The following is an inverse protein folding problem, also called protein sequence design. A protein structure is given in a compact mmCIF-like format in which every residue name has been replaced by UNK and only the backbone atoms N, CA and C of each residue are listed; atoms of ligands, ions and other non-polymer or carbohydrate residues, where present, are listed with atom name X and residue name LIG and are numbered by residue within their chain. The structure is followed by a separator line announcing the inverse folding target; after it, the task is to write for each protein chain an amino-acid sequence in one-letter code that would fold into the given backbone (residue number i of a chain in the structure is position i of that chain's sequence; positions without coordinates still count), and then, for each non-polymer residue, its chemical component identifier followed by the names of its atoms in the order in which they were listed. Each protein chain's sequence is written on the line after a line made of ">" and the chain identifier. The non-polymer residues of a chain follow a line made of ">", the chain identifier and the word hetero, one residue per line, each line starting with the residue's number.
data_IF_147416928768
#
_entry.id   IF_147416928768
#
_cell.length_a   1.000
_cell.length_b   1.000
_cell.length_c   1.000
_cell.angle_alpha   90.00
_cell.angle_beta   90.00
_cell.angle_gamma   90.00
#
_symmetry.space_group_name_H-M   'P 1'
#
loop_
_entity.id
_entity.type
_entity.pdbx_description
1 polymer ?
#
# COMPACT_ATOMS: atom_id res chain seq x y z
N UNK A 1 5.94 31.05 64.44
CA UNK A 1 5.30 31.95 63.32
C UNK A 1 4.44 31.58 62.80
N UNK A 2 3.05 32.85 62.54
CA UNK A 2 2.01 33.49 62.22
C UNK A 2 1.50 31.82 61.13
N UNK A 3 -0.12 31.42 62.21
CA UNK A 3 -1.08 32.28 61.62
C UNK A 3 -2.15 31.56 60.71
N UNK A 4 -2.81 30.44 60.70
CA UNK A 4 -4.44 31.11 60.74
C UNK A 4 -4.86 31.07 59.48
N UNK A 5 -6.28 30.32 58.53
CA UNK A 5 -7.24 29.43 59.22
C UNK A 5 -7.90 28.75 58.05
N UNK A 6 -8.51 27.59 58.54
CA UNK A 6 -10.18 27.68 58.25
C UNK A 6 -11.09 27.85 57.28
N UNK A 7 -12.37 27.41 56.66
CA UNK A 7 -13.21 25.94 57.71
C UNK A 7 -13.62 25.67 56.25
N UNK A 8 -14.35 24.35 57.16
CA UNK A 8 -15.68 23.49 57.55
C UNK A 8 -16.52 24.13 56.51
N UNK A 9 -17.27 22.83 56.21
CA UNK A 9 -18.58 22.76 56.29
C UNK A 9 -19.06 20.82 55.45
N UNK A 10 -19.24 20.38 56.57
CA UNK A 10 -19.74 19.18 56.77
C UNK A 10 -21.39 19.71 56.49
N UNK A 11 -22.55 18.71 55.51
CA UNK A 11 -23.66 18.37 55.54
C UNK A 11 -24.07 17.18 54.45
N UNK A 12 -23.93 16.30 55.61
CA UNK A 12 -25.33 15.07 55.11
C UNK A 12 -26.13 15.25 55.36
N UNK A 13 -27.22 15.48 53.88
CA UNK A 13 -28.51 14.61 54.02
C UNK A 13 -28.88 13.57 53.29
N UNK A 14 -29.85 12.71 53.33
CA UNK A 14 -30.19 11.40 53.21
C UNK A 14 -31.27 11.73 52.27
N UNK A 15 -31.82 11.14 51.25
CA UNK A 15 -33.26 10.66 49.98
C UNK A 15 -33.43 11.63 49.27
N UNK A 16 -33.31 11.18 47.76
CA UNK A 16 -34.13 10.41 47.01
C UNK A 16 -33.96 9.93 45.90
N UNK A 17 -34.63 8.58 45.79
CA UNK A 17 -34.24 8.08 44.75
C UNK A 17 -34.74 8.40 43.78
N UNK A 18 -34.84 8.80 42.24
CA UNK A 18 -35.15 9.28 41.31
C UNK A 18 -34.88 8.73 39.45
N UNK A 19 -35.20 7.18 39.42
CA UNK A 19 -35.50 7.46 37.70
C UNK A 19 -34.66 6.97 37.58
N UNK A 20 -34.29 5.74 37.82
CA UNK A 20 -33.71 4.54 37.10
C UNK A 20 -35.29 3.56 36.53
N UNK A 21 -35.87 4.16 35.07
CA UNK A 21 -36.83 4.62 34.54
C UNK A 21 -37.06 4.92 33.07
N UNK A 22 -35.40 5.35 32.51
CA UNK A 22 -35.73 5.67 31.41
C UNK A 22 -35.02 4.90 30.25
N UNK A 23 -34.57 4.08 30.78
CA UNK A 23 -33.18 2.84 30.15
C UNK A 23 -34.75 1.82 29.77
N UNK A 24 -35.26 1.15 30.58
CA UNK A 24 -35.23 0.13 30.37
C UNK A 24 -37.29 0.35 29.65
N UNK A 25 -37.46 1.72 30.10
CA UNK A 25 -38.55 1.97 28.85
C UNK A 25 -38.21 2.29 27.57
N UNK A 26 -37.21 2.95 26.74
CA UNK A 26 -37.01 2.64 25.68
C UNK A 26 -36.38 1.55 25.19
N UNK A 27 -35.42 0.25 26.06
CA UNK A 27 -35.65 -1.33 25.84
C UNK A 27 -37.05 -1.57 25.37
N UNK A 28 -38.33 -1.32 25.90
CA UNK A 28 -39.16 -1.88 25.99
C UNK A 28 -40.09 -1.70 25.14
N UNK A 29 -39.74 -0.15 24.57
CA UNK A 29 -40.40 0.47 23.31
C UNK A 29 -39.05 0.48 21.85
N UNK A 30 -38.84 -0.30 22.60
CA UNK A 30 -37.84 -0.89 21.16
C UNK A 30 -38.23 -2.13 21.22
N UNK A 31 -38.84 -3.11 22.15
CA UNK A 31 -39.04 -4.76 21.71
C UNK A 31 -40.33 -4.77 21.25
N UNK A 32 -41.09 -3.43 21.78
CA UNK A 32 -42.54 -3.60 21.23
C UNK A 32 -43.10 -3.13 19.55
N UNK A 33 -42.11 -2.93 19.24
CA UNK A 33 -41.92 -1.86 18.02
C UNK A 33 -40.99 -3.09 17.03
N UNK A 34 -40.87 -4.52 17.54
CA UNK A 34 -40.63 -5.41 16.88
C UNK A 34 -41.37 -6.76 17.04
N UNK A 35 -42.25 -6.86 18.18
CA UNK A 35 -43.15 -7.53 18.11
C UNK A 35 -44.18 -8.10 17.27
N UNK A 36 -44.44 -6.88 16.27
CA UNK A 36 -45.72 -7.09 15.10
C UNK A 36 -44.78 -7.78 13.59
N UNK A 37 -43.74 -8.37 13.34
CA UNK A 37 -43.38 -8.55 12.36
C UNK A 37 -43.35 -10.11 12.35
N UNK A 38 -44.49 -10.72 11.92
CA UNK A 38 -44.50 -12.35 11.16
C UNK A 38 -43.45 -12.46 10.05
N UNK A 39 -42.51 -12.95 10.91
CA UNK A 39 -41.51 -13.93 9.72
C UNK A 39 -42.13 -14.37 8.50
N UNK A 40 -42.66 -13.97 7.66
CA UNK A 40 -42.81 -14.43 6.31
C UNK A 40 -42.17 -15.66 5.85
N UNK A 41 -42.48 -16.50 5.97
CA UNK A 41 -40.92 -18.12 5.25
C UNK A 41 -40.72 -18.21 3.80
N UNK A 42 -40.03 -17.71 3.50
CA UNK A 42 -39.59 -17.13 1.97
C UNK A 42 -38.49 -15.97 1.50
N UNK A 43 -38.15 -15.36 2.63
CA UNK A 43 -37.04 -13.78 2.33
C UNK A 43 -35.55 -15.17 1.99
N UNK A 44 -35.61 -15.16 0.45
CA UNK A 44 -33.98 -15.62 -0.01
C UNK A 44 -33.41 -14.30 0.89
N UNK A 45 -32.31 -14.24 1.58
CA UNK A 45 -30.99 -13.64 1.86
C UNK A 45 -30.15 -13.00 0.61
N UNK A 46 -30.02 -11.92 0.29
CA UNK A 46 -29.54 -11.51 -0.86
C UNK A 46 -28.10 -11.83 -0.99
N UNK A 47 -27.45 -12.79 -1.92
CA UNK A 47 -26.51 -13.15 -2.06
C UNK A 47 -25.02 -11.82 -2.20
N UNK A 48 -23.93 -11.49 -2.01
CA UNK A 48 -23.52 -10.59 -2.16
C UNK A 48 -23.14 -10.71 -3.70
N UNK A 49 -24.16 -9.36 -4.27
CA UNK A 49 -24.04 -8.86 -5.80
C UNK A 49 -22.23 -8.90 -6.23
N UNK A 50 -21.34 -9.61 -7.11
CA UNK A 50 -20.36 -9.77 -7.66
C UNK A 50 -20.51 -7.74 -7.86
N UNK A 51 -19.59 -6.93 -7.49
CA UNK A 51 -18.85 -5.69 -7.58
C UNK A 51 -19.47 -5.58 -9.44
N UNK A 52 -20.74 -5.01 -9.79
CA UNK A 52 -21.51 -4.82 -11.17
C UNK A 52 -19.96 -3.78 -11.59
N UNK A 53 -19.65 -4.45 -13.14
CA UNK A 53 -18.93 -4.00 -13.64
C UNK A 53 -18.96 -2.62 -13.68
N UNK A 54 -18.24 -1.50 -13.61
CA UNK A 54 -18.54 -0.61 -14.40
C UNK A 54 -18.80 -0.12 -15.33
N UNK A 55 -19.99 1.01 -16.35
CA UNK A 55 -19.73 0.86 -17.42
C UNK A 55 -18.61 1.24 -17.78
N UNK A 56 -18.46 0.85 -19.57
CA UNK A 56 -17.14 1.05 -19.81
C UNK A 56 -17.58 2.00 -20.82
N UNK A 57 -17.12 3.16 -20.41
CA UNK A 57 -17.57 4.89 -21.04
C UNK A 57 -17.02 5.87 -20.30
N UNK A 58 -16.62 6.03 -19.19
CA UNK A 58 -16.70 6.95 -18.56
C UNK A 58 -14.77 7.75 -18.83
N UNK A 59 -14.51 7.81 -19.59
CA UNK A 59 -13.76 8.54 -20.75
C UNK A 59 -12.92 10.18 -19.97
N UNK A 60 -14.06 10.64 -19.01
CA UNK A 60 -13.66 11.59 -18.71
C UNK A 60 -13.13 11.69 -17.00
N UNK A 61 -12.85 10.61 -16.22
CA UNK A 61 -12.30 10.47 -15.09
C UNK A 61 -10.79 11.21 -14.83
N UNK A 62 -10.56 12.21 -13.93
CA UNK A 62 -9.62 12.84 -13.35
C UNK A 62 -8.98 11.73 -12.64
N UNK A 63 -7.27 11.93 -13.54
CA UNK A 63 -6.37 10.31 -13.19
C UNK A 63 -5.67 10.81 -12.09
N UNK A 64 -6.50 10.56 -11.27
CA UNK A 64 -5.66 11.08 -9.26
C UNK A 64 -4.21 9.89 -9.00
N UNK A 65 -4.31 8.63 -10.09
CA UNK A 65 -2.99 8.09 -10.11
C UNK A 65 -2.06 8.42 -11.41
N UNK A 66 -2.82 9.73 -12.09
CA UNK A 66 -1.60 10.31 -12.81
C UNK A 66 -0.09 10.53 -12.38
N UNK A 67 0.02 10.56 -11.44
CA UNK A 67 1.04 10.91 -10.50
C UNK A 67 1.96 10.06 -10.46
N UNK A 68 1.55 8.43 -10.01
CA UNK A 68 1.67 7.24 -10.23
C UNK A 68 1.44 6.51 -11.61
N UNK A 69 0.76 6.99 -12.49
CA UNK A 69 0.71 6.30 -13.78
C UNK A 69 1.43 6.92 -14.50
N UNK A 70 1.65 8.14 -14.72
CA UNK A 70 2.99 8.66 -15.09
C UNK A 70 4.14 8.00 -15.26
N UNK A 71 4.74 7.14 -14.35
CA UNK A 71 5.28 6.42 -14.42
C UNK A 71 5.04 5.12 -14.97
N UNK A 72 5.05 4.55 -16.45
CA UNK A 72 4.44 3.42 -17.35
C UNK A 72 5.17 2.45 -16.84
N UNK A 73 5.03 1.17 -16.29
CA UNK A 73 6.10 0.08 -15.94
C UNK A 73 6.51 -0.16 -17.61
N UNK A 74 7.92 -0.57 -17.60
CA UNK A 74 8.79 -1.08 -18.25
C UNK A 74 9.17 -2.56 -17.81
N UNK A 75 9.14 -3.74 -18.34
CA UNK A 75 9.43 -4.98 -18.32
C UNK A 75 10.30 -4.93 -19.25
N UNK A 76 11.37 -4.52 -18.72
CA UNK A 76 12.69 -5.66 -20.07
C UNK A 76 13.59 -6.44 -20.16
N UNK A 77 13.75 -7.03 -21.04
CA UNK A 77 13.95 -8.32 -21.36
C UNK A 77 15.54 -8.37 -21.13
N UNK A 78 15.25 -9.64 -19.90
CA UNK A 78 16.81 -10.03 -19.90
C UNK A 78 17.66 -10.58 -20.90
N UNK A 79 18.83 -9.95 -21.26
CA UNK A 79 20.21 -10.70 -22.16
C UNK A 79 21.24 -11.26 -21.69
N UNK A 80 21.12 -12.83 -21.70
CA UNK A 80 22.34 -13.46 -21.24
C UNK A 80 23.30 -12.54 -21.47
N UNK A 81 24.59 -12.63 -20.31
CA UNK A 81 26.15 -11.82 -20.99
C UNK A 81 26.60 -13.30 -22.35
N UNK A 82 26.32 -14.87 -21.59
CA UNK A 82 26.63 -15.83 -22.14
C UNK A 82 26.47 -15.64 -23.60
N UNK A 83 27.32 -16.05 -24.45
CA UNK A 83 27.64 -15.90 -26.04
C UNK A 83 27.59 -14.37 -26.82
N UNK A 84 27.94 -13.49 -25.89
CA UNK A 84 28.81 -12.33 -26.52
C UNK A 84 30.14 -12.77 -26.99
N UNK A 85 30.59 -13.73 -28.02
CA UNK A 85 31.66 -14.30 -28.22
C UNK A 85 33.36 -13.35 -28.07
N UNK A 86 32.86 -12.29 -27.38
CA UNK A 86 33.95 -10.88 -27.47
C UNK A 86 33.83 -10.52 -25.53
N UNK A 87 32.94 -10.55 -24.99
CA UNK A 87 32.51 -10.67 -23.88
C UNK A 87 32.57 -11.78 -22.87
N UNK A 88 33.02 -12.81 -23.35
CA UNK A 88 33.04 -13.93 -22.42
C UNK A 88 34.72 -14.02 -22.14
N UNK A 89 35.69 -13.23 -22.70
CA UNK A 89 37.29 -13.28 -22.94
C UNK A 89 37.19 -11.93 -21.44
N UNK A 90 35.99 -11.17 -21.33
CA UNK A 90 35.78 -9.76 -20.51
C UNK A 90 34.90 -10.59 -19.40
N UNK A 91 34.77 -12.07 -19.04
CA UNK A 91 34.37 -12.50 -17.84
C UNK A 91 35.13 -13.24 -17.16
N UNK A 92 36.57 -13.62 -17.54
CA UNK A 92 37.45 -14.40 -16.97
C UNK A 92 38.70 -13.44 -16.43
N UNK A 93 38.87 -11.91 -17.18
CA UNK A 93 38.88 -10.96 -15.89
C UNK A 93 37.95 -10.64 -14.99
N UNK A 94 38.51 -10.09 -14.06
CA UNK A 94 37.55 -9.42 -13.09
C UNK A 94 36.25 -8.45 -13.83
N UNK A 95 34.71 -9.12 -13.91
CA UNK A 95 33.67 -8.51 -14.72
C UNK A 95 33.76 -6.89 -14.41
N UNK A 96 33.25 -5.53 -15.03
CA UNK A 96 34.33 -4.54 -15.38
C UNK A 96 33.30 -4.27 -13.26
N UNK A 97 34.24 -3.16 -13.49
CA UNK A 97 34.13 -2.75 -11.86
C UNK A 97 32.69 -2.63 -11.15
N UNK A 98 33.21 -3.84 -10.20
CA UNK A 98 31.10 -3.60 -9.17
C UNK A 98 31.06 -2.34 -8.52
N UNK A 99 29.94 -1.86 -9.19
CA UNK A 99 29.28 -0.15 -8.80
C UNK A 99 28.75 -0.60 -7.61
N UNK A 100 28.21 -1.60 -7.77
CA UNK A 100 27.29 -1.79 -6.31
C UNK A 100 26.68 -3.08 -5.66
N UNK A 101 26.91 -3.55 -4.77
CA UNK A 101 26.11 -4.61 -3.96
C UNK A 101 25.26 -4.04 -3.09
N UNK A 102 23.99 -5.18 -3.02
CA UNK A 102 22.99 -5.30 -2.37
C UNK A 102 22.53 -5.95 -1.95
N UNK A 103 22.36 -6.08 -0.86
CA UNK A 103 22.09 -7.42 0.31
C UNK A 103 20.70 -7.78 0.10
N UNK A 104 19.90 -8.01 -0.57
CA UNK A 104 18.23 -8.58 -0.87
C UNK A 104 17.21 -8.37 0.06
N UNK A 105 18.40 -9.32 0.77
CA UNK A 105 17.01 -9.69 2.02
C UNK A 105 16.90 -8.62 3.16
N UNK A 106 17.75 -7.92 3.21
CA UNK A 106 18.22 -6.96 4.15
C UNK A 106 16.79 -5.93 3.60
N UNK A 107 16.82 -5.27 2.18
CA UNK A 107 16.00 -4.77 1.57
C UNK A 107 14.47 -5.25 1.27
N UNK A 108 14.68 -6.62 1.70
CA UNK A 108 12.85 -6.99 0.93
C UNK A 108 11.94 -6.66 1.63
N UNK A 109 10.88 -6.14 0.75
CA UNK A 109 9.38 -5.44 0.93
C UNK A 109 9.57 -3.96 1.91
N UNK A 110 11.00 -3.42 2.04
CA UNK A 110 11.19 -2.16 3.27
C UNK A 110 10.50 -0.88 2.70
N UNK A 111 10.32 -1.12 1.28
CA UNK A 111 9.30 0.19 0.46
C UNK A 111 8.41 -0.15 1.36
N UNK A 112 7.74 -1.28 1.75
CA UNK A 112 5.91 -0.85 2.21
C UNK A 112 6.30 -0.77 3.94
N UNK A 113 7.32 -0.89 4.43
CA UNK A 113 7.63 -0.50 6.29
C UNK A 113 7.90 1.22 5.87
N UNK A 114 7.32 2.62 5.72
CA UNK A 114 7.47 3.80 4.94
C UNK A 114 7.26 4.61 6.99
N UNK A 115 7.71 5.45 6.64
CA UNK A 115 7.60 6.14 8.25
C UNK A 115 6.73 6.84 8.31
N UNK A 116 5.52 6.68 7.64
CA UNK A 116 3.52 6.89 7.63
C UNK A 116 3.84 5.99 8.96
N UNK A 117 3.38 6.03 9.37
CA UNK A 117 2.83 5.18 10.89
C UNK A 117 1.71 5.66 11.51
N UNK A 118 1.57 4.99 11.98
CA UNK A 118 0.26 4.62 13.56
C UNK A 118 0.38 3.84 14.12
N UNK A 119 0.09 3.70 15.59
CA UNK A 119 0.23 2.83 16.66
C UNK A 119 -1.16 2.52 16.84
N UNK A 120 -1.50 0.52 17.29
CA UNK A 120 -2.63 0.42 17.89
C UNK A 120 -2.68 0.63 19.36
N UNK A 121 -4.05 0.13 19.91
CA UNK A 121 -4.05 0.57 21.26
C UNK A 121 -3.12 -0.54 22.06
N UNK A 122 -2.85 -1.62 21.42
CA UNK A 122 -1.87 -2.34 21.61
C UNK A 122 -0.19 -2.44 21.77
N UNK A 123 -0.31 -1.15 21.28
CA UNK A 123 1.37 -0.55 20.81
C UNK A 123 1.50 -1.30 19.42
N UNK A 124 0.88 -2.04 18.78
CA UNK A 124 1.77 -2.40 17.07
C UNK A 124 1.93 -0.94 16.13
N UNK A 125 3.23 -1.11 15.72
CA UNK A 125 3.11 0.09 14.60
C UNK A 125 2.55 -0.35 13.19
N UNK A 126 1.50 0.54 12.86
CA UNK A 126 1.38 -0.23 11.55
C UNK A 126 2.00 0.93 10.34
N UNK A 127 2.97 0.45 9.50
CA UNK A 127 3.18 1.59 8.19
C UNK A 127 2.49 1.51 7.26
N UNK A 128 2.13 2.55 6.65
CA UNK A 128 0.84 3.14 4.85
C UNK A 128 1.92 2.99 4.49
N UNK A 129 1.74 2.25 3.36
CA UNK A 129 2.45 2.73 2.27
C UNK A 129 1.39 2.73 0.84
N UNK A 130 1.76 2.85 -0.77
CA UNK A 130 1.47 2.23 -1.86
C UNK A 130 2.12 1.23 -2.74
N UNK A 131 1.01 0.66 -3.10
CA UNK A 131 2.02 -0.19 -4.29
C UNK A 131 1.01 -1.09 -5.31
N UNK A 132 1.45 -1.73 -6.40
CA UNK A 132 1.32 -1.93 -7.40
C UNK A 132 0.57 -3.33 -7.95
N UNK A 133 -0.20 -4.16 -7.98
CA UNK A 133 -0.17 -5.43 -8.46
C UNK A 133 0.10 -5.42 -9.94
N UNK A 134 0.59 -6.71 -10.49
CA UNK A 134 1.33 -7.03 -11.56
C UNK A 134 -0.44 -7.46 -12.24
N UNK A 135 -1.44 -7.83 -12.25
CA UNK A 135 -2.53 -8.16 -12.55
C UNK A 135 -3.31 -7.46 -12.15
N UNK A 136 -5.00 -7.60 -12.82
CA UNK A 136 -6.17 -6.83 -12.54
C UNK A 136 -7.09 -7.64 -11.54
N UNK A 137 -7.99 -6.96 -11.15
CA UNK A 137 -8.64 -7.50 -9.84
C UNK A 137 -9.35 -8.71 -10.08
N UNK A 138 -9.51 -8.81 -11.40
CA UNK A 138 -10.62 -10.15 -11.89
C UNK A 138 -9.84 -11.41 -11.75
N UNK A 139 -7.90 -11.20 -11.65
CA UNK A 139 -6.78 -12.40 -12.02
C UNK A 139 -6.17 -11.83 -13.30
N UNK A 140 -7.29 -11.28 -14.39
CA UNK A 140 -6.66 -11.09 -15.36
C UNK A 140 -5.76 -10.26 -15.80
N UNK A 141 -6.04 -9.51 -16.92
CA UNK A 141 -4.75 -8.09 -17.63
C UNK A 141 -5.33 -7.02 -17.92
N UNK A 142 -6.89 -7.27 -18.03
CA UNK A 142 -7.23 -6.06 -19.43
C UNK A 142 -8.26 -5.27 -18.61
N UNK A 143 -7.44 -4.10 -17.50
CA UNK A 143 -7.65 -3.11 -16.77
C UNK A 143 -6.96 -1.88 -16.94
N UNK A 144 -7.40 -1.27 -16.49
CA UNK A 144 -6.30 0.49 -16.45
C UNK A 144 -5.51 0.55 -15.24
N UNK A 145 -4.67 0.97 -15.28
CA UNK A 145 -3.18 0.54 -14.62
C UNK A 145 -4.02 1.49 -13.10
N UNK A 146 -4.61 2.10 -12.90
CA UNK A 146 -5.46 2.57 -11.73
C UNK A 146 -5.92 1.78 -11.25
N UNK A 147 -6.10 0.37 -11.49
CA UNK A 147 -7.07 -0.15 -11.24
C UNK A 147 -6.01 -1.47 -10.28
N UNK A 148 -5.02 -1.55 -10.74
CA UNK A 148 -3.92 -2.29 -9.75
C UNK A 148 -3.60 -1.54 -8.70
N UNK A 149 -3.56 -0.44 -8.33
CA UNK A 149 -3.01 0.24 -6.94
C UNK A 149 -3.65 -0.36 -6.19
N UNK A 150 -3.01 -0.14 -4.76
CA UNK A 150 -3.21 -0.44 -3.41
C UNK A 150 -2.81 0.71 -2.38
N UNK A 151 -3.35 0.56 -1.58
CA UNK A 151 -2.73 1.52 0.02
C UNK A 151 -2.56 -0.42 0.86
N UNK A 152 -1.51 -0.02 1.07
CA UNK A 152 -0.63 -1.19 2.07
C UNK A 152 -0.87 -0.90 3.41
N UNK A 153 -1.16 -1.60 4.21
CA UNK A 153 -0.88 -1.35 5.88
C UNK A 153 -0.04 -2.46 5.95
N UNK A 154 1.24 -2.41 6.95
CA UNK A 154 1.91 -3.50 7.28
C UNK A 154 2.62 -3.18 8.45
N UNK A 155 2.48 -4.30 9.31
CA UNK A 155 2.71 -4.09 11.06
C UNK A 155 4.29 -4.21 10.91
N UNK A 156 4.64 -4.20 12.01
CA UNK A 156 6.07 -4.12 12.54
C UNK A 156 6.04 -5.56 12.77
N UNK A 157 4.92 -5.97 13.05
CA UNK A 157 4.89 -7.63 13.13
C UNK A 157 5.09 -8.69 11.44
N UNK A 158 4.85 -7.40 10.82
CA UNK A 158 4.74 -8.79 9.25
C UNK A 158 3.73 -8.57 8.75
N UNK A 159 2.48 -8.67 9.28
CA UNK A 159 0.92 -8.74 9.06
C UNK A 159 1.11 -7.33 7.96
N UNK A 160 0.13 -7.90 6.42
CA UNK A 160 -0.43 -6.73 5.69
C UNK A 160 -1.40 -6.97 5.05
N UNK A 161 -2.09 -5.81 5.13
CA UNK A 161 -3.72 -5.46 4.99
C UNK A 161 -3.78 -4.70 3.37
N UNK A 162 -4.69 -5.23 2.80
CA UNK A 162 -4.64 -4.13 1.21
C UNK A 162 -6.42 -3.72 0.80
N UNK A 163 -5.68 -2.58 0.44
CA UNK A 163 -7.13 -1.62 0.37
C UNK A 163 -7.14 -1.37 -1.25
N UNK A 164 -7.84 -2.12 -2.31
CA UNK A 164 -7.68 -1.53 -3.66
C UNK A 164 -7.83 0.00 -3.81
N UNK A 165 -7.07 0.65 -4.52
CA UNK A 165 -7.22 2.31 -4.18
C UNK A 165 -8.64 2.96 -5.10
N UNK A 166 -9.37 1.62 -5.76
CA UNK A 166 -10.50 2.26 -6.20
C UNK A 166 -11.83 1.84 -5.32
N UNK A 167 -11.49 0.65 -4.67
CA UNK A 167 -12.44 0.49 -3.42
C UNK A 167 -12.49 1.67 -2.07
N UNK A 168 -11.10 2.61 -1.91
CA UNK A 168 -11.38 3.45 -1.46
C UNK A 168 -11.62 5.04 -1.92
N UNK A 169 -11.61 5.39 -3.40
CA UNK A 169 -12.12 6.60 -4.08
C UNK A 169 -13.46 5.98 -4.39
N UNK A 170 -14.41 6.90 -4.09
CA UNK A 170 -15.98 7.04 -4.52
C UNK A 170 -16.07 7.98 -5.41
N UNK A 171 -16.72 8.12 -6.68
CA UNK A 171 -17.28 8.66 -7.69
C UNK A 171 -18.34 8.80 -8.28
N UNK A 172 -19.70 8.28 -7.49
CA UNK A 172 -20.50 8.58 -7.87
C UNK A 172 -21.70 9.31 -7.38
N UNK A 173 -21.44 9.73 -6.30
CA UNK A 173 -22.89 10.38 -5.66
C UNK A 173 -22.63 10.97 -3.80
N UNK A 174 -21.31 10.32 -3.39
CA UNK A 174 -20.96 10.77 -1.91
C UNK A 174 -19.36 10.90 -1.92
N UNK A 175 -18.49 11.02 -2.90
CA UNK A 175 -17.04 11.48 -2.73
C UNK A 175 -16.45 10.74 -1.62
N UNK A 176 -16.96 9.74 -1.07
CA UNK A 176 -16.00 8.99 -0.23
C UNK A 176 -15.98 7.68 -0.56
N UNK A 177 -14.73 7.13 -0.72
CA UNK A 177 -14.75 5.81 -0.57
C UNK A 177 -14.39 5.23 1.14
N UNK A 178 -14.38 4.16 1.48
CA UNK A 178 -13.91 3.18 2.63
C UNK A 178 -13.38 1.78 2.33
N UNK A 179 -12.08 1.41 3.20
CA UNK A 179 -12.56 0.18 3.64
C UNK A 179 -11.99 -0.06 4.99
N UNK A 180 -12.87 -1.00 5.89
CA UNK A 180 -12.27 -1.26 7.52
C UNK A 180 -11.46 -2.92 7.63
N UNK A 181 -10.85 -2.69 7.95
CA UNK A 181 -9.53 -3.33 8.86
C UNK A 181 -9.85 -3.82 9.96
N UNK A 182 -9.01 -5.44 10.59
CA UNK A 182 -9.64 -5.85 11.67
C UNK A 182 -7.82 -5.93 12.48
N UNK A 183 -7.32 -5.24 13.23
CA UNK A 183 -5.64 -5.31 13.35
C UNK A 183 -5.73 -5.02 15.24
N UNK A 184 -5.03 -5.91 15.44
CA UNK A 184 -5.16 -6.57 16.85
C UNK A 184 -6.26 -6.57 17.88
N UNK A 185 -7.51 -6.91 16.88
CA UNK A 185 -8.95 -7.08 16.86
C UNK A 185 -9.97 -5.74 17.30
N UNK A 186 -8.99 -4.41 16.37
CA UNK A 186 -9.77 -3.32 16.54
C UNK A 186 -10.02 -2.76 15.12
N UNK A 187 -11.25 -1.99 14.60
CA UNK A 187 -11.30 -1.51 13.57
C UNK A 187 -10.73 -0.52 13.03
N UNK A 188 -9.94 -0.32 11.86
CA UNK A 188 -9.79 0.79 11.35
C UNK A 188 -10.08 1.17 9.71
N UNK A 189 -10.65 2.34 9.91
CA UNK A 189 -11.20 2.60 8.81
C UNK A 189 -10.50 3.60 7.74
N UNK A 190 -10.12 3.11 6.87
CA UNK A 190 -9.09 3.75 5.64
C UNK A 190 -10.20 4.64 4.72
N UNK A 191 -10.22 5.90 4.63
CA UNK A 191 -10.46 6.57 3.55
C UNK A 191 -9.69 7.62 2.62
N UNK A 192 -9.85 7.94 1.56
CA UNK A 192 -9.61 8.52 0.44
C UNK A 192 -10.42 9.82 0.12
N UNK A 193 -9.68 11.24 0.41
CA UNK A 193 -10.54 12.42 0.07
C UNK A 193 -9.66 12.66 -1.59
N UNK A 194 -10.59 12.35 -2.75
CA UNK A 194 -9.78 12.57 -3.81
C UNK A 194 -10.05 13.81 -4.00
N UNK A 195 -9.06 14.35 -5.03
CA UNK A 195 -8.65 15.65 -5.40
C UNK A 195 -8.62 15.48 -6.63
N UNK A 196 -9.60 15.80 -7.66
CA UNK A 196 -9.62 15.92 -9.24
C UNK A 196 -8.75 16.58 -9.79
N UNK A 197 -8.68 18.21 -9.57
CA UNK A 197 -7.96 18.78 -9.74
C UNK A 197 -6.20 18.75 -9.69
N UNK A 198 -5.99 18.44 -8.70
CA UNK A 198 -4.84 18.28 -8.36
C UNK A 198 -4.57 16.73 -7.45
N UNK A 199 -4.52 15.54 -8.35
CA UNK A 199 -4.10 14.37 -7.43
C UNK A 199 -3.36 14.03 -6.50
N UNK A 200 -2.31 14.85 -7.36
CA UNK A 200 -1.39 14.54 -5.88
C UNK A 200 -1.64 15.08 -4.54
N UNK A 201 -2.71 15.67 -4.09
CA UNK A 201 -3.16 16.50 -3.10
C UNK A 201 -4.60 15.90 -2.56
N UNK A 202 -4.71 15.07 -3.23
CA UNK A 202 -5.40 13.68 -2.43
C UNK A 202 -5.17 13.34 -1.19
N UNK A 203 -6.19 13.40 -0.32
CA UNK A 203 -5.55 12.81 1.22
C UNK A 203 -6.37 11.80 1.95
N UNK A 204 -5.54 10.69 2.49
CA UNK A 204 -5.34 9.71 2.82
C UNK A 204 -5.75 10.11 4.59
N UNK A 205 -7.00 9.41 5.02
CA UNK A 205 -7.37 9.31 6.33
C UNK A 205 -7.39 7.62 7.27
N UNK A 206 -7.01 7.43 7.96
CA UNK A 206 -7.02 6.84 8.87
C UNK A 206 -8.02 6.47 10.05
N UNK A 207 -8.66 5.90 10.28
CA UNK A 207 -9.76 6.20 11.64
C UNK A 207 -9.53 5.38 12.32
N UNK A 208 -8.82 5.03 13.65
CA UNK A 208 -9.16 4.12 14.71
C UNK A 208 -10.45 4.05 15.49
N UNK A 209 -10.26 3.28 16.43
CA UNK A 209 -11.66 3.56 17.72
C UNK A 209 -11.27 4.36 18.56
N UNK A 210 -10.36 5.74 18.84
CA UNK A 210 -10.55 6.94 19.61
C UNK A 210 -10.32 8.04 18.31
N UNK A 211 -10.68 8.02 16.97
CA UNK A 211 -10.85 9.23 15.51
C UNK A 211 -9.67 8.93 14.94
N UNK A 212 -9.11 9.76 14.38
CA UNK A 212 -8.21 10.00 13.05
C UNK A 212 -6.65 9.62 13.62
N UNK A 213 -5.98 8.55 13.59
CA UNK A 213 -4.94 8.01 13.87
C UNK A 213 -3.41 8.53 12.59
N UNK A 214 -3.93 8.81 11.72
CA UNK A 214 -3.74 9.43 10.09
C UNK A 214 -3.94 10.18 9.34
N UNK A 215 -3.36 11.14 8.98
CA UNK A 215 -3.39 11.82 7.66
C UNK A 215 -2.61 12.04 6.45
N UNK A 216 -2.42 11.95 5.96
CA UNK A 216 -1.54 12.14 4.40
C UNK A 216 -1.54 12.54 3.41
N UNK A 217 -1.24 13.08 2.53
CA UNK A 217 -1.34 13.13 0.75
C UNK A 217 -1.07 11.85 0.04
N UNK A 218 -1.37 11.77 -1.11
CA UNK A 218 -1.22 11.09 -1.48
C UNK A 218 0.86 11.07 -2.04
N UNK A 219 0.62 12.27 -2.44
CA UNK A 219 2.42 12.47 -2.54
C UNK A 219 3.38 12.41 -1.16
N UNK A 220 2.71 12.31 0.15
CA UNK A 220 3.52 12.25 1.07
C UNK A 220 3.95 10.53 1.34
N UNK A 221 2.74 10.03 0.79
CA UNK A 221 3.28 8.40 0.53
C UNK A 221 4.02 7.68 -0.59
N UNK A 222 4.02 8.60 -1.56
CA UNK A 222 4.87 8.46 -3.05
C UNK A 222 6.11 8.54 -2.19
N UNK A 223 6.79 9.61 -1.84
CA UNK A 223 7.85 10.39 -1.27
C UNK A 223 8.21 9.18 -0.48
N UNK A 224 7.55 8.94 0.91
CA UNK A 224 8.02 8.04 1.55
C UNK A 224 8.12 6.53 1.13
N UNK A 225 7.62 6.31 0.23
CA UNK A 225 8.33 5.26 -0.47
C UNK A 225 9.25 4.91 -1.19
N UNK A 226 9.54 6.29 -1.84
CA UNK A 226 10.66 6.63 -2.79
C UNK A 226 11.42 6.55 -1.98
N UNK A 227 11.46 7.11 -0.90
CA UNK A 227 12.66 6.92 0.70
C UNK A 227 13.35 6.08 0.93
N UNK A 228 12.42 4.91 1.27
CA UNK A 228 12.84 3.35 1.35
C UNK A 228 13.77 2.69 0.35
N UNK A 229 13.65 3.31 -1.26
CA UNK A 229 14.65 2.38 -2.00
C UNK A 229 16.53 2.74 -1.79
N UNK A 230 17.18 1.87 -1.74
CA UNK A 230 18.44 1.89 -2.19
C UNK A 230 18.89 3.04 -3.20
N UNK A 231 19.73 3.49 -2.93
CA UNK A 231 20.37 4.62 -4.22
C UNK A 231 20.96 3.98 -4.86
N UNK A 232 21.04 4.38 -6.31
CA UNK A 232 21.88 3.68 -7.42
C UNK A 232 21.96 4.68 -8.43
N UNK A 233 23.03 5.33 -8.88
CA UNK A 233 23.49 5.85 -9.66
C UNK A 233 24.52 4.89 -10.72
N UNK A 234 23.94 5.03 -12.52
CA UNK A 234 24.37 4.41 -13.65
C UNK A 234 24.61 5.50 -14.63
N UNK A 235 23.76 5.28 -15.80
CA UNK A 235 23.64 6.64 -16.61
C UNK A 235 22.79 7.76 -15.60
N UNK A 236 21.67 6.98 -15.50
CA UNK A 236 20.60 8.09 -14.29
C UNK A 236 20.69 7.59 -12.88
N UNK A 237 20.20 7.96 -12.33
CA UNK A 237 19.83 8.44 -10.73
C UNK A 237 18.97 7.16 -10.51
N UNK A 238 18.61 5.96 -9.66
CA UNK A 238 17.52 5.50 -9.16
C UNK A 238 17.17 4.94 -7.69
N UNK A 239 15.93 4.96 -7.34
CA UNK A 239 15.89 3.90 -6.12
C UNK A 239 15.91 2.38 -6.58
N UNK A 240 16.70 1.60 -5.74
CA UNK A 240 16.41 0.73 -6.01
C UNK A 240 15.45 -0.35 -4.68
N UNK A 241 14.48 -0.90 -5.38
CA UNK A 241 13.61 -1.29 -4.20
C UNK A 241 13.70 -2.94 -4.95
N UNK A 242 12.62 -3.63 -3.62
CA UNK A 242 13.28 -4.96 -3.93
C UNK A 242 11.90 -5.79 -3.10
N UNK A 243 11.00 -6.46 -3.33
CA UNK A 243 10.35 -7.24 -2.49
C UNK A 243 9.12 -8.17 -3.18
N UNK A 244 8.02 -9.25 -2.86
CA UNK A 244 7.51 -10.24 -3.36
C UNK A 244 6.43 -9.01 -4.18
N UNK A 245 5.93 -9.31 -5.29
CA UNK A 245 5.38 -9.51 -6.18
C UNK A 245 3.80 -9.75 -5.91
N UNK A 246 2.46 -8.19 -5.73
CA UNK A 246 1.55 -8.35 -5.48
C UNK A 246 0.90 -8.98 -6.40
N UNK A 247 -0.38 -9.63 -6.41
CA UNK A 247 -1.49 -10.15 -7.25
C UNK A 247 -2.71 -9.87 -6.72
N UNK A 248 -3.68 -9.57 -7.56
CA UNK A 248 -5.59 -9.54 -6.85
C UNK A 248 -6.09 -11.00 -7.63
N UNK A 249 -7.00 -11.74 -6.38
CA UNK A 249 -7.73 -12.51 -6.98
C UNK A 249 -9.01 -12.38 -6.35
N UNK A 250 -10.05 -13.38 -6.39
CA UNK A 250 -11.41 -13.11 -5.95
C UNK A 250 -11.64 -13.25 -4.42
N UNK A 251 -10.38 -13.29 -3.47
CA UNK A 251 -10.42 -13.37 -2.21
C UNK A 251 -9.77 -11.88 -1.55
N UNK A 252 -9.02 -11.02 -2.76
CA UNK A 252 -8.70 -10.04 -2.43
C UNK A 252 -7.30 -10.09 -2.91
N UNK A 253 -6.36 -8.78 -2.42
CA UNK A 253 -5.05 -9.05 -2.94
C UNK A 253 -3.90 -10.18 -1.68
N UNK A 254 -2.47 -10.49 -2.22
CA UNK A 254 -1.23 -10.94 -1.80
C UNK A 254 -0.24 -11.12 -2.27
N UNK A 255 0.97 -11.15 -1.73
CA UNK A 255 2.16 -11.49 -1.94
C UNK A 255 2.20 -12.76 -3.01
N UNK A 256 2.98 -12.98 -3.29
CA UNK A 256 3.96 -14.01 -4.21
C UNK A 256 4.81 -14.85 -3.97
N UNK A 257 5.40 -15.52 -4.86
CA UNK A 257 6.64 -15.89 -4.12
C UNK A 257 7.99 -15.15 -4.80
N UNK A 258 7.03 -14.94 -6.38
CA UNK A 258 8.18 -14.03 -7.40
C UNK A 258 8.87 -12.90 -6.78
N UNK A 259 9.66 -12.81 -6.68
CA UNK A 259 10.61 -11.57 -6.65
C UNK A 259 10.91 -10.36 -7.02
N UNK A 260 10.50 -9.34 -7.70
CA UNK A 260 10.85 -8.30 -8.21
C UNK A 260 12.06 -7.05 -7.87
N UNK A 261 12.51 -6.87 -8.59
CA UNK A 261 13.60 -5.79 -8.42
C UNK A 261 13.17 -4.94 -9.18
N UNK A 262 13.07 -3.08 -8.79
CA UNK A 262 12.33 -2.52 -9.02
C UNK A 262 13.33 -1.31 -8.75
N UNK A 263 13.51 -0.54 -10.61
CA UNK A 263 14.34 0.21 -10.57
C UNK A 263 13.13 1.49 -11.21
N UNK A 264 13.66 2.86 -9.87
CA UNK A 264 12.71 4.02 -10.19
C UNK A 264 13.61 4.89 -10.62
N UNK A 265 13.45 5.71 -11.66
CA UNK A 265 14.16 6.96 -11.88
C UNK A 265 14.02 7.59 -10.90
N UNK A 266 15.24 8.74 -10.40
CA UNK A 266 14.87 9.62 -9.20
C UNK A 266 15.94 10.86 -9.01
N UNK A 267 15.54 11.84 -8.96
CA UNK A 267 14.12 12.44 -8.63
C UNK A 267 12.80 11.99 -10.16
N UNK A 268 11.69 11.61 -9.62
CA UNK A 268 10.80 11.65 -10.53
C UNK A 268 10.54 13.12 -11.62
N UNK A 269 10.83 12.70 -12.27
CA UNK A 269 11.19 14.50 -13.01
C UNK A 269 10.02 14.71 -14.02
N UNK A 270 9.27 13.54 -14.84
CA UNK A 270 8.31 13.09 -15.66
C UNK A 270 7.83 12.05 -16.19
N UNK A 271 7.40 11.73 -17.32
CA UNK A 271 6.34 10.42 -17.46
C UNK A 271 7.72 8.97 -17.77
N UNK A 272 8.34 8.93 -17.32
CA UNK A 272 9.60 8.10 -17.01
C UNK A 272 9.38 6.66 -17.05
N UNK A 273 9.48 5.65 -17.66
CA UNK A 273 9.37 4.20 -17.38
C UNK A 273 10.08 3.74 -15.54
N UNK A 274 9.59 3.51 -14.93
CA UNK A 274 9.96 2.56 -13.78
C UNK A 274 10.30 0.86 -14.38
N UNK A 275 11.43 0.63 -14.07
CA UNK A 275 11.46 -1.15 -14.43
C UNK A 275 11.31 -2.07 -13.43
N UNK A 276 10.45 -2.93 -14.19
CA UNK A 276 10.32 -3.68 -13.46
C UNK A 276 11.46 -5.13 -13.80
N UNK A 277 12.14 -5.52 -13.28
CA UNK A 277 12.82 -7.11 -13.10
C UNK A 277 12.38 -8.15 -12.55
N UNK A 278 12.42 -9.43 -12.83
CA UNK A 278 12.13 -10.10 -12.37
C UNK A 278 13.31 -10.81 -11.94
N UNK A 279 13.25 -10.97 -10.62
CA UNK A 279 14.74 -11.29 -10.03
C UNK A 279 15.01 -12.82 -10.66
N UNK A 280 14.60 -13.79 -10.85
CA UNK A 280 14.86 -15.23 -11.25
C UNK A 280 15.32 -14.79 -12.58
N UNK A 281 15.19 -14.11 -13.44
CA UNK A 281 15.95 -13.59 -14.75
C UNK A 281 17.66 -13.01 -14.77
N UNK A 282 17.88 -12.41 -12.84
CA UNK A 282 19.07 -12.39 -12.74
C UNK A 282 19.84 -13.63 -12.69
N UNK A 283 20.52 -14.02 -13.64
CA UNK A 283 21.57 -14.84 -13.21
C UNK A 283 22.63 -14.74 -12.83
N UNK A 284 23.53 -15.80 -11.94
CA UNK A 284 24.68 -15.95 -11.12
C UNK A 284 25.81 -15.19 -12.66
N UNK A 285 25.56 -15.47 -13.77
CA UNK A 285 26.34 -15.76 -14.88
C UNK A 285 26.41 -14.17 -15.53
N UNK A 286 25.33 -13.14 -14.99
CA UNK A 286 25.21 -11.98 -15.06
C UNK A 286 24.36 -11.39 -16.69
N UNK A 287 23.56 -10.73 -16.45
CA UNK A 287 22.56 -10.30 -17.40
C UNK A 287 22.77 -9.06 -17.64
N UNK A 288 22.22 -8.31 -18.69
CA UNK A 288 21.99 -7.07 -19.08
C UNK A 288 20.68 -6.75 -19.29
N UNK A 289 20.21 -5.27 -19.21
CA UNK A 289 18.72 -5.32 -19.24
C UNK A 289 18.85 -3.86 -20.00
N UNK A 290 18.94 -3.74 -22.07
CA UNK A 290 19.77 -2.99 -22.22
C UNK A 290 18.63 -1.62 -22.73
N UNK A 291 17.14 -1.84 -22.59
CA UNK A 291 16.01 -0.99 -22.27
C UNK A 291 16.38 -0.36 -20.75
N UNK A 292 17.07 -0.81 -20.04
CA UNK A 292 16.92 0.41 -18.55
C UNK A 292 18.38 0.93 -19.02
N UNK A 293 19.69 0.81 -19.09
CA UNK A 293 20.97 0.70 -19.15
C UNK A 293 21.90 -0.04 -19.87
N UNK A 294 22.29 0.71 -20.97
CA UNK A 294 23.09 -0.36 -22.02
C UNK A 294 24.38 -0.92 -21.54
N UNK A 295 24.62 -0.07 -20.74
CA UNK A 295 26.52 -0.25 -20.62
C UNK A 295 26.47 -0.76 -18.96
N UNK A 296 25.46 -1.41 -18.15
CA UNK A 296 25.57 -2.43 -17.15
C UNK A 296 25.10 -3.62 -17.10
N UNK A 297 25.46 -4.38 -16.19
CA UNK A 297 25.20 -5.82 -16.21
C UNK A 297 24.90 -6.15 -14.94
N UNK A 298 23.81 -7.11 -14.71
CA UNK A 298 23.24 -7.18 -13.33
C UNK A 298 23.34 -8.72 -13.03
N UNK A 299 23.58 -9.47 -11.76
CA UNK A 299 23.98 -10.79 -11.86
C UNK A 299 23.76 -10.76 -10.26
N UNK A 300 23.13 -12.22 -9.97
CA UNK A 300 22.57 -12.23 -8.86
C UNK A 300 23.78 -13.55 -7.63
N UNK A 301 24.66 -13.11 -6.76
CA UNK A 301 25.55 -13.47 -6.25
C UNK A 301 25.16 -13.87 -4.41
N UNK A 302 24.75 -15.58 -4.18
CA UNK A 302 24.14 -15.59 -2.76
C UNK A 302 23.19 -14.91 -1.92
N UNK A 303 22.38 -14.35 -2.61
CA UNK A 303 20.97 -13.20 -2.25
C UNK A 303 21.61 -11.82 -2.23
N UNK A 304 23.27 -11.84 -3.01
CA UNK A 304 23.30 -10.03 -3.18
C UNK A 304 22.92 -9.70 -4.84
N UNK A 305 22.03 -8.66 -4.77
CA UNK A 305 22.06 -8.21 -6.19
C UNK A 305 23.82 -7.37 -6.29
N UNK A 306 24.71 -7.87 -7.24
CA UNK A 306 25.75 -7.23 -8.00
C UNK A 306 25.20 -6.24 -8.88
N UNK A 307 25.47 -4.97 -9.20
CA UNK A 307 25.08 -4.51 -10.48
C UNK A 307 27.24 -3.87 -11.30
N UNK A 308 27.36 -3.68 -12.20
CA UNK A 308 28.62 -4.04 -12.42
C UNK A 308 28.48 -3.06 -13.92
N UNK A 309 29.84 -2.46 -14.46
CA UNK A 309 30.18 -1.85 -15.21
C UNK A 309 30.16 -2.67 -16.98
N UNK A 310 29.78 -2.61 -18.11
CA UNK A 310 30.09 -3.28 -18.88
C UNK A 310 31.08 -2.61 -19.87
N UNK A 311 32.21 -3.07 -20.24
CA UNK A 311 33.52 -1.95 -20.94
C UNK A 311 33.24 -2.42 -22.61
#
# INVERSE_FOLDING_TARGET
>A
MKIILASILAVSVFCRAAGASGFEAELRQAEDNFAGVKLAEGLELPLPVPSASMPEGVDGMPDIFGYFEALKPAEPAARELAGFDKAAAALTRPAGEVLYRVELEKVKNAYLRTARTFKTSRGTTVHVSGSKASNCPDGGNGCKDKEKFFLVLTTDKGESFFARAMDIVNWGIFMSGSRTFTIDGEKYTVKVKANASTPENSMLEVKGPKGVVLKASLKDLGDAVAAKGVDVRLGKSYKLAYGNEIVQGPQGARFTQKMLVLMIPFPVQDASNYFILAADDIKPSGVMFPELERGHGFRMNGGTLEIFRLN
#
